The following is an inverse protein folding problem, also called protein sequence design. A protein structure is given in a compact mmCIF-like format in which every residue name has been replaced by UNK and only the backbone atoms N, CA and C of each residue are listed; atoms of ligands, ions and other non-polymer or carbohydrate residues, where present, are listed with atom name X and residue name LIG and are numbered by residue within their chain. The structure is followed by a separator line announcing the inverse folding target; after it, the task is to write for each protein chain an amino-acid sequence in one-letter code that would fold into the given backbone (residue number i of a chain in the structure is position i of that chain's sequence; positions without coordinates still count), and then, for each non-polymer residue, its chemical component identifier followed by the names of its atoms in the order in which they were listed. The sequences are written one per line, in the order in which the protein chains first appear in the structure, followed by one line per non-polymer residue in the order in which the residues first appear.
data_IF_848957852394
#
_entry.id   IF_848957852394
#
_cell.length_a   1.000
_cell.length_b   1.000
_cell.length_c   1.000
_cell.angle_alpha   90.00
_cell.angle_beta   90.00
_cell.angle_gamma   90.00
#
_symmetry.space_group_name_H-M   'P 1'
#
loop_
_entity.id
_entity.type
_entity.pdbx_description
1 polymer ?
#
# COMPACT_ATOMS: atom_id res chain seq x y z
N UNK A 1 14.90 -16.19 -10.75
CA UNK A 1 14.08 -15.54 -10.05
C UNK A 1 14.46 -14.23 -9.53
N UNK A 2 13.69 -13.07 -10.49
CA UNK A 2 14.25 -12.18 -10.35
C UNK A 2 13.13 -11.27 -10.14
N UNK A 3 12.49 -11.36 -8.74
CA UNK A 3 12.00 -10.39 -8.14
C UNK A 3 12.31 -8.93 -7.68
N UNK A 4 12.37 -7.68 -7.70
CA UNK A 4 13.37 -7.11 -7.18
C UNK A 4 11.83 -5.66 -7.07
N UNK A 5 12.63 -4.89 -6.06
CA UNK A 5 11.59 -3.80 -5.56
C UNK A 5 12.41 -2.51 -5.39
N UNK A 6 12.35 -1.44 -6.62
CA UNK A 6 12.86 -0.25 -6.99
C UNK A 6 12.20 1.09 -6.56
N UNK A 7 12.56 1.94 -6.61
CA UNK A 7 11.81 3.44 -6.44
C UNK A 7 11.06 3.32 -7.63
N UNK A 8 9.42 3.83 -7.51
CA UNK A 8 9.14 4.43 -9.04
C UNK A 8 9.72 6.07 -9.43
N UNK A 9 9.54 5.47 -10.52
CA UNK A 9 9.60 7.26 -10.96
C UNK A 9 8.85 7.70 -12.27
N UNK A 10 8.65 8.83 -12.62
CA UNK A 10 7.27 9.56 -13.57
C UNK A 10 7.32 8.54 -14.54
N UNK A 11 8.45 7.96 -15.12
CA UNK A 11 8.07 6.91 -16.25
C UNK A 11 7.18 5.91 -16.66
N UNK A 12 7.03 5.47 -14.89
CA UNK A 12 6.19 4.44 -14.52
C UNK A 12 5.15 4.43 -14.33
N UNK A 13 4.18 5.79 -14.37
CA UNK A 13 2.94 5.87 -13.64
C UNK A 13 1.94 5.95 -14.98
N UNK A 14 2.16 5.50 -15.99
CA UNK A 14 0.90 5.27 -17.33
C UNK A 14 0.81 3.98 -17.04
N UNK A 15 2.27 3.16 -16.99
CA UNK A 15 1.69 1.66 -17.04
C UNK A 15 0.92 1.46 -15.44
N UNK A 16 1.79 2.29 -13.73
CA UNK A 16 1.15 2.07 -12.60
C UNK A 16 -0.31 2.01 -12.54
N UNK A 17 -0.60 3.23 -13.73
CA UNK A 17 -2.01 3.50 -13.69
C UNK A 17 -3.13 2.39 -14.29
N UNK A 18 -2.70 1.94 -15.68
CA UNK A 18 -2.63 1.29 -15.95
C UNK A 18 -3.17 -0.29 -15.38
N UNK A 19 -2.11 -0.28 -14.60
CA UNK A 19 -1.94 -1.81 -13.35
C UNK A 19 -3.44 -1.39 -12.38
N UNK A 20 -3.46 0.06 -11.91
CA UNK A 20 -4.42 0.20 -10.99
C UNK A 20 -6.20 0.01 -11.56
N UNK A 21 -6.40 0.69 -12.79
CA UNK A 21 -7.24 0.81 -13.31
C UNK A 21 -7.70 -0.47 -13.60
N UNK A 22 -6.91 -1.61 -13.64
CA UNK A 22 -7.30 -3.23 -14.13
C UNK A 22 -7.65 -4.19 -12.92
N UNK A 23 -7.59 -3.28 -11.56
CA UNK A 23 -7.72 -4.11 -10.49
C UNK A 23 -8.76 -3.39 -9.91
N UNK A 24 -10.07 -4.34 -9.39
CA UNK A 24 -11.30 -3.56 -9.47
C UNK A 24 -11.72 -3.02 -7.95
N UNK A 25 -10.56 -3.64 -7.14
CA UNK A 25 -10.78 -3.06 -5.40
C UNK A 25 -9.86 -1.88 -5.01
N UNK A 26 -8.65 -1.87 -6.01
CA UNK A 26 -7.48 -0.47 -5.66
C UNK A 26 -8.48 0.68 -5.93
N UNK A 27 -7.87 1.62 -4.92
CA UNK A 27 -8.42 2.95 -4.84
C UNK A 27 -8.49 3.55 -6.83
N UNK A 28 -9.66 4.32 -6.80
CA UNK A 28 -10.08 5.02 -7.92
C UNK A 28 -8.97 6.15 -8.67
N UNK A 29 -7.94 6.08 -8.61
CA UNK A 29 -6.70 6.79 -8.77
C UNK A 29 -6.60 7.19 -10.15
N UNK A 30 -7.07 8.60 -10.31
CA UNK A 30 -6.49 9.10 -12.00
C UNK A 30 -4.58 9.58 -12.39
N UNK A 31 -4.36 9.58 -13.78
CA UNK A 31 -2.98 9.99 -14.02
C UNK A 31 -2.62 11.18 -13.26
N UNK A 32 -3.14 12.33 -12.70
CA UNK A 32 -3.52 13.21 -11.97
C UNK A 32 -2.55 13.12 -10.34
N UNK A 33 -3.13 11.94 -9.52
CA UNK A 33 -3.05 11.99 -8.63
C UNK A 33 -1.80 10.72 -8.17
N UNK A 34 -1.27 9.77 -9.77
CA UNK A 34 -0.27 9.40 -9.75
C UNK A 34 0.91 10.41 -9.76
N UNK A 35 0.85 11.45 -11.01
CA UNK A 35 1.84 12.87 -10.99
C UNK A 35 1.41 13.26 -9.71
N UNK A 36 1.10 13.06 -8.39
CA UNK A 36 1.07 14.49 -7.54
C UNK A 36 2.55 13.75 -6.49
N UNK A 37 2.24 12.10 -6.72
CA UNK A 37 3.93 11.60 -5.95
C UNK A 37 4.66 12.04 -5.54
N UNK A 38 5.12 12.73 -6.76
CA UNK A 38 6.39 13.33 -6.67
C UNK A 38 6.89 14.65 -6.55
N UNK A 39 5.57 15.38 -5.85
CA UNK A 39 5.79 16.64 -5.21
C UNK A 39 5.34 16.79 -3.83
N UNK A 40 5.07 15.56 -3.25
CA UNK A 40 4.81 15.63 -2.07
C UNK A 40 5.68 14.60 -1.52
N UNK A 41 5.59 14.48 -0.08
CA UNK A 41 6.66 13.33 0.68
C UNK A 41 6.01 12.41 0.56
N UNK A 42 6.08 11.53 -0.08
CA UNK A 42 5.26 9.91 -0.61
C UNK A 42 6.33 8.98 -0.79
N UNK A 43 6.32 7.66 -0.46
CA UNK A 43 7.34 6.66 -1.24
C UNK A 43 6.59 5.89 -2.02
N UNK A 44 7.00 5.93 -3.35
CA UNK A 44 6.75 5.43 -4.40
C UNK A 44 7.53 3.83 -4.49
N UNK A 45 7.01 2.86 -4.51
CA UNK A 45 7.91 1.46 -5.05
C UNK A 45 7.47 0.46 -5.83
N UNK A 46 8.20 0.15 -6.73
CA UNK A 46 7.79 -0.58 -7.52
C UNK A 46 8.52 -2.24 -7.76
N UNK A 47 7.66 -3.19 -7.93
CA UNK A 47 7.62 -4.48 -7.61
C UNK A 47 7.57 -5.10 -8.85
N UNK A 48 8.77 -5.70 -9.26
CA UNK A 48 9.11 -5.85 -11.36
C UNK A 48 9.43 -8.03 -10.78
N UNK A 49 8.98 -8.42 -11.40
CA UNK A 49 9.35 -9.91 -11.98
C UNK A 49 9.98 -10.70 -13.54
N UNK A 50 11.34 -10.30 -13.02
CA UNK A 50 11.62 -10.64 -14.22
C UNK A 50 11.65 -9.37 -15.34
N UNK A 51 11.70 -7.85 -14.74
CA UNK A 51 11.94 -7.04 -15.74
C UNK A 51 10.56 -6.39 -16.13
N UNK A 52 9.29 -7.07 -15.55
CA UNK A 52 7.74 -6.70 -15.80
C UNK A 52 7.50 -6.20 -14.78
N UNK A 53 6.14 -5.32 -15.24
CA UNK A 53 6.16 -4.60 -13.72
C UNK A 53 5.11 -5.79 -13.35
N UNK A 54 5.58 -5.94 -11.76
CA UNK A 54 4.27 -6.51 -10.85
C UNK A 54 3.58 -6.14 -10.07
N UNK A 55 3.83 -5.15 -9.65
CA UNK A 55 2.91 -4.53 -8.86
C UNK A 55 3.61 -3.22 -7.93
N UNK A 56 2.78 -2.26 -7.13
CA UNK A 56 3.28 -1.15 -6.84
C UNK A 56 2.72 -0.50 -5.44
N UNK A 57 2.93 0.06 -4.68
CA UNK A 57 3.00 0.31 -3.00
C UNK A 57 2.91 1.98 -2.92
N UNK A 58 1.99 2.88 -2.57
CA UNK A 58 2.39 4.54 -2.46
C UNK A 58 2.30 4.25 -1.05
N UNK A 59 2.80 4.80 -0.41
CA UNK A 59 2.54 5.78 0.86
C UNK A 59 2.91 6.95 1.16
N UNK A 60 2.46 7.79 2.48
CA UNK A 60 2.68 9.02 2.03
C UNK A 60 2.81 9.38 3.71
N UNK A 61 4.30 10.07 3.92
CA UNK A 61 4.62 10.75 5.43
C UNK A 61 3.52 12.12 5.70
N UNK A 62 2.61 12.11 6.42
CA UNK A 62 2.21 13.09 6.95
C UNK A 62 2.36 13.35 8.71
N UNK A 63 3.42 13.89 8.00
CA UNK A 63 4.47 14.36 9.51
C UNK A 63 4.17 13.30 10.80
N UNK A 64 4.96 12.60 10.34
CA UNK A 64 5.08 11.07 11.40
C UNK A 64 4.18 10.63 11.22
N UNK A 65 2.58 10.50 11.09
CA UNK A 65 2.01 9.40 10.37
C UNK A 65 1.51 8.89 9.48
N UNK A 66 1.71 7.95 9.01
CA UNK A 66 2.30 7.09 7.64
C UNK A 66 0.47 6.81 6.91
N UNK A 67 0.72 6.89 5.93
CA UNK A 67 -0.79 6.29 5.37
C UNK A 67 -0.60 5.36 4.35
N UNK A 68 -1.00 4.12 3.93
CA UNK A 68 -0.36 2.89 3.03
C UNK A 68 -1.74 3.46 2.11
N UNK A 69 -1.91 4.53 0.93
CA UNK A 69 -2.56 4.88 -0.06
C UNK A 69 -3.21 3.81 -0.83
N UNK A 70 -2.61 3.13 -1.35
CA UNK A 70 -2.42 2.28 -2.45
C UNK A 70 -1.22 1.24 -2.71
N UNK A 71 -2.46 -0.26 -3.06
CA UNK A 71 -1.01 -1.02 -3.04
C UNK A 71 -1.93 -2.22 -3.85
N UNK A 72 -1.30 -2.50 -5.56
CA UNK A 72 -1.32 -3.63 -6.55
C UNK A 72 -0.92 -4.94 -6.75
N UNK A 73 -1.44 -5.74 -7.08
CA UNK A 73 -0.11 -7.03 -7.55
C UNK A 73 -0.67 -7.24 -8.73
N UNK A 74 -0.80 -7.20 -9.74
CA UNK A 74 -1.12 -7.73 -11.25
C UNK A 74 -1.48 -9.48 -10.86
N UNK A 75 -2.73 -9.57 -11.97
CA UNK A 75 -3.26 -10.62 -11.48
C UNK A 75 -1.95 -11.72 -11.97
N UNK A 76 -1.62 -12.10 -12.24
CA UNK A 76 -0.72 -12.92 -13.12
C UNK A 76 0.76 -13.23 -12.21
N UNK A 77 0.99 -11.87 -11.26
CA UNK A 77 1.98 -11.85 -10.63
C UNK A 77 1.31 -12.35 -8.92
N UNK A 78 0.09 -13.08 -8.70
CA UNK A 78 -0.01 -12.77 -7.12
C UNK A 78 0.47 -14.28 -6.71
N UNK A 79 0.01 -14.56 -5.42
CA UNK A 79 0.40 -15.57 -4.83
C UNK A 79 1.90 -16.38 -4.44
N UNK A 80 2.86 -14.76 -5.05
CA UNK A 80 4.09 -15.03 -4.73
C UNK A 80 4.63 -14.61 -4.03
N UNK A 81 4.10 -14.18 -2.75
CA UNK A 81 4.22 -13.38 -1.92
C UNK A 81 4.82 -11.48 -1.90
N UNK A 82 4.50 -11.02 -3.40
CA UNK A 82 4.75 -9.97 -3.89
C UNK A 82 4.23 -8.45 -2.77
N UNK A 83 2.88 -8.53 -2.41
CA UNK A 83 2.32 -8.24 -1.62
C UNK A 83 3.00 -7.73 -0.58
N UNK A 84 3.01 -8.89 0.33
CA UNK A 84 4.21 -8.83 2.03
C UNK A 84 5.34 -7.71 1.62
N UNK A 85 5.83 -8.15 0.39
CA UNK A 85 7.58 -7.68 0.62
C UNK A 85 6.77 -6.24 0.13
N UNK A 86 6.39 -5.73 -0.65
CA UNK A 86 5.70 -3.96 -0.81
C UNK A 86 5.46 -3.65 0.60
N UNK A 87 4.21 -4.17 1.35
CA UNK A 87 4.44 -3.53 2.58
C UNK A 87 5.24 -3.68 3.17
N UNK A 88 6.05 -4.60 3.72
CA UNK A 88 7.14 -4.71 4.36
C UNK A 88 8.21 -3.60 3.93
N UNK A 89 8.41 -3.55 2.84
CA UNK A 89 9.01 -2.44 2.42
C UNK A 89 8.74 -1.11 3.01
N UNK A 90 7.82 -0.75 2.62
CA UNK A 90 6.92 0.57 3.09
C UNK A 90 7.13 0.53 4.59
N UNK A 91 7.21 -1.13 5.13
CA UNK A 91 7.32 -0.42 7.05
C UNK A 91 8.41 0.03 7.25
N UNK A 92 9.22 -0.85 6.85
CA UNK A 92 10.99 -0.40 6.50
C UNK A 92 11.37 1.16 6.38
N UNK A 93 10.83 1.81 5.45
CA UNK A 93 10.88 3.12 5.14
C UNK A 93 10.27 4.38 6.09
N UNK A 94 9.12 3.54 6.39
CA UNK A 94 8.78 3.73 7.64
C UNK A 94 9.17 4.13 8.73
N UNK A 95 9.84 3.40 9.09
CA UNK A 95 10.55 3.16 10.40
C UNK A 95 12.07 4.24 10.54
N UNK A 96 12.65 3.92 9.35
CA UNK A 96 14.07 4.90 8.68
C UNK A 96 13.73 5.66 9.08
N UNK A 97 12.10 6.47 8.72
CA UNK A 97 11.97 7.84 9.18
C UNK A 97 11.24 8.40 10.19
N UNK A 98 11.41 7.28 11.27
CA UNK A 98 11.10 7.70 12.41
C UNK A 98 9.59 7.62 12.76
N UNK A 99 8.82 7.34 11.42
CA UNK A 99 7.06 7.55 11.56
C UNK A 99 6.89 6.55 13.00
N UNK A 100 5.21 6.97 13.17
CA UNK A 100 4.93 6.31 14.68
C UNK A 100 3.96 5.34 14.11
N UNK A 101 3.47 5.83 13.14
CA UNK A 101 2.41 4.59 12.89
C UNK A 101 2.20 5.24 11.14
N UNK A 102 1.77 3.51 10.63
CA UNK A 102 0.85 3.62 9.09
C UNK A 102 -0.31 3.01 9.41
N UNK A 103 -1.58 3.63 9.13
CA UNK A 103 -2.28 3.66 8.88
C UNK A 103 -3.24 3.63 7.43
N UNK A 104 -4.38 3.01 6.98
CA UNK A 104 -4.77 2.64 6.33
C UNK A 104 -6.44 2.37 6.21
N UNK A 105 -7.18 2.65 5.23
CA UNK A 105 -8.66 2.17 4.89
C UNK A 105 -8.92 1.04 3.83
N UNK A 106 -10.12 -0.03 3.92
CA UNK A 106 -9.73 -1.28 2.93
C UNK A 106 -11.30 -1.22 3.19
N UNK A 107 -11.87 -1.82 1.89
CA UNK A 107 -13.14 -1.86 2.18
C UNK A 107 -13.52 -3.49 2.62
N UNK A 108 -14.70 -3.16 3.33
CA UNK A 108 -14.66 -4.18 3.88
C UNK A 108 -14.82 -5.74 4.01
N UNK A 109 -15.42 -5.79 1.52
CA UNK A 109 -15.09 -6.82 1.33
C UNK A 109 -14.09 -7.19 0.85
N UNK A 110 -12.48 -6.70 0.88
CA UNK A 110 -11.48 -6.59 0.54
C UNK A 110 -10.84 -7.64 1.21
N UNK A 111 -11.32 -8.87 1.31
CA UNK A 111 -10.54 -9.91 2.32
C UNK A 111 -8.93 -10.27 1.59
N UNK A 112 -8.71 -9.70 0.21
CA UNK A 112 -7.39 -10.70 0.26
C UNK A 112 -6.40 -9.30 0.45
N UNK A 113 -6.60 -8.20 0.78
CA UNK A 113 -6.15 -7.18 0.77
C UNK A 113 -6.04 -6.83 3.14
N UNK A 114 -7.19 -7.50 3.20
CA UNK A 114 -7.58 -7.50 4.52
C UNK A 114 -6.57 -8.26 5.11
N UNK A 115 -6.91 -9.65 4.74
CA UNK A 115 -5.67 -10.60 5.17
C UNK A 115 -4.13 -10.60 4.56
N UNK A 116 -3.95 -9.54 3.69
CA UNK A 116 -2.28 -9.42 3.25
C UNK A 116 -1.91 -8.29 4.63
N UNK A 117 -2.99 -7.46 4.55
CA UNK A 117 -2.06 -6.17 6.02
C UNK A 117 -2.16 -6.69 7.56
N UNK A 118 -3.22 -8.18 7.71
CA UNK A 118 -3.16 -8.19 9.23
C UNK A 118 -1.96 -9.34 9.04
N UNK A 119 -1.31 -9.89 8.24
CA UNK A 119 -0.34 -11.23 7.97
C UNK A 119 0.95 -9.99 8.00
N UNK A 120 0.96 -9.08 7.73
CA UNK A 120 2.15 -7.89 7.76
C UNK A 120 2.05 -7.54 8.92
N UNK A 121 1.00 -7.94 10.01
CA UNK A 121 1.05 -7.33 11.35
C UNK A 121 0.04 -5.28 11.60
N UNK A 122 -0.47 -5.36 10.67
CA UNK A 122 -1.46 -4.28 11.14
C UNK A 122 -2.90 -4.67 11.07
N UNK A 123 -3.64 -3.68 12.30
CA UNK A 123 -4.44 -4.60 12.99
C UNK A 123 -5.30 -3.53 13.41
N UNK A 124 -7.03 -4.01 13.19
CA UNK A 124 -7.89 -3.07 13.16
C UNK A 124 -8.50 -2.89 14.23
N UNK A 125 -8.43 -1.54 14.09
CA UNK A 125 -8.77 -0.30 15.31
C UNK A 125 -10.06 0.33 15.38
N UNK A 126 -10.69 0.39 13.95
CA UNK A 126 -12.14 1.01 13.54
C UNK A 126 -12.89 0.37 12.35
N UNK A 127 -13.80 1.53 12.37
CA UNK A 127 -14.45 1.34 11.44
C UNK A 127 -15.15 2.14 10.69
N UNK A 128 -15.40 3.07 9.61
CA UNK A 128 -16.36 4.01 9.25
C UNK A 128 -17.06 3.50 8.35
N UNK A 129 -18.64 3.61 8.63
CA UNK A 129 -19.90 3.02 8.25
C UNK A 129 -20.26 4.20 6.76
N UNK A 130 -20.19 3.47 5.53
CA UNK A 130 -20.69 3.69 4.65
C UNK A 130 -19.66 4.82 3.81
N UNK A 131 -18.76 4.58 4.07
CA UNK A 131 -17.24 5.44 3.39
C UNK A 131 -17.05 5.46 2.03
N UNK A 132 -17.31 4.21 1.16
CA UNK A 132 -17.78 3.87 0.29
C UNK A 132 -18.78 4.31 -0.80
N UNK A 133 -18.63 4.39 -1.61
CA UNK A 133 -19.79 4.60 -2.82
C UNK A 133 -19.28 3.61 -4.11
N UNK A 134 -20.16 3.59 -5.05
CA UNK A 134 -20.22 2.33 -5.91
C UNK A 134 -19.37 1.59 -6.21
N UNK A 135 -19.85 0.23 -4.91
CA UNK A 135 -21.17 0.63 -3.72
C UNK A 135 -20.41 0.78 -2.83
N UNK A 136 -22.01 1.29 -2.20
CA UNK A 136 -21.83 1.45 -0.64
C UNK A 136 -21.22 0.40 0.19
N UNK A 137 -20.28 0.81 1.05
CA UNK A 137 -19.33 -0.12 1.60
C UNK A 137 -19.11 0.73 2.77
N UNK A 138 -19.09 -0.54 3.84
CA UNK A 138 -17.83 0.43 5.25
C UNK A 138 -16.73 0.15 4.86
N UNK A 139 -15.54 1.19 5.34
CA UNK A 139 -14.07 1.15 5.27
C UNK A 139 -13.61 0.17 6.63
N UNK A 140 -12.80 -0.54 6.94
CA UNK A 140 -12.14 -0.74 7.75
C UNK A 140 -10.92 -0.06 7.86
N UNK A 141 -10.35 0.10 9.00
CA UNK A 141 -9.44 0.98 9.85
C UNK A 141 -8.09 0.16 10.31
N UNK A 142 -7.27 0.32 9.56
CA UNK A 142 -5.97 -0.74 10.23
C UNK A 142 -4.94 0.09 10.18
N UNK A 143 -4.08 0.10 11.58
CA UNK A 143 -2.86 0.31 11.57
C UNK A 143 -1.62 -0.29 12.12
N UNK A 144 -0.30 0.07 11.92
CA UNK A 144 0.48 -0.57 12.57
C UNK A 144 0.83 0.19 13.06
N UNK A 145 1.85 -0.24 14.26
CA UNK A 145 2.34 0.81 14.91
C UNK A 145 3.89 0.20 14.97
N UNK A 146 4.63 1.47 14.57
CA UNK A 146 6.28 1.11 14.18
C UNK A 146 7.01 1.32 15.50
N UNK A 147 6.49 1.51 16.80
CA UNK A 147 7.47 1.52 17.44
C UNK A 147 6.84 0.01 18.81
N UNK A 148 6.37 -0.84 18.24
CA UNK A 148 5.66 -1.37 19.03
C UNK A 148 6.60 -2.53 18.93
N UNK A 149 7.60 -2.91 18.90
CA UNK A 149 8.68 -3.98 18.80
C UNK A 149 9.40 -3.57 19.91
N UNK A 150 9.74 -2.42 20.45
CA UNK A 150 10.18 -1.42 21.21
C UNK A 150 10.01 -2.42 23.16
N UNK A 151 8.40 -2.29 22.47
CA UNK A 151 7.77 -2.36 23.92
C UNK A 151 7.56 -3.71 23.99
N UNK A 152 7.54 -4.87 23.10
CA UNK A 152 7.67 -5.89 23.14
C UNK A 152 8.93 -6.69 23.57
N UNK A 153 10.01 -6.24 23.53
CA UNK A 153 11.23 -6.13 24.34
C UNK A 153 11.34 -6.00 25.39
N UNK A 154 10.20 -5.22 26.39
CA UNK A 154 10.26 -4.99 27.03
C UNK A 154 9.30 -5.52 28.51
#
# INVERSE_FOLDING_TARGET
MSETIRRGTEADVASVHALSRSSPMAPRWELIDFAMIFRTPRVFLIAEWEGKLAGFIVGHDISGEWELENVVVADEFRSRGLGQRLVWELILQAKRNKAEAIFLEVRESNAVARHLYERCGFQQYGCRKAYYSNPPEDAILYRFLCNRAALEIC
#
